data_IF_109327036493
#
_entry.id   IF_109327036493
#
_cell.length_a   1.000
_cell.length_b   1.000
_cell.length_c   1.000
_cell.angle_alpha   90.00
_cell.angle_beta   90.00
_cell.angle_gamma   90.00
#
_symmetry.space_group_name_H-M   'P 1'
#
loop_
_entity.id
_entity.type
_entity.pdbx_description
1 polymer ?
#
# COMPACT_ATOMS: atom_id res chain seq x y z
N UNK A 1 14.09 -3.50 -9.77
CA UNK A 1 12.65 -4.49 -9.54
C UNK A 1 11.44 -2.55 -9.36
N UNK A 2 10.42 -3.00 -9.62
CA UNK A 2 9.43 -1.67 -9.64
C UNK A 2 8.41 -2.13 -8.28
N UNK A 3 8.13 -1.35 -7.81
CA UNK A 3 7.15 -1.05 -6.96
C UNK A 3 6.18 -0.26 -7.07
N UNK A 4 4.72 -0.87 -7.43
CA UNK A 4 3.74 0.12 -7.88
C UNK A 4 2.28 -0.16 -6.98
N UNK A 5 1.54 0.81 -7.51
CA UNK A 5 0.22 0.77 -6.15
C UNK A 5 -0.86 1.06 -7.25
N UNK A 6 -2.14 0.22 -7.40
CA UNK A 6 -2.65 0.64 -8.33
C UNK A 6 -3.47 1.73 -8.47
N UNK A 7 -3.83 2.10 -6.72
CA UNK A 7 -4.89 3.39 -6.70
C UNK A 7 -4.28 4.44 -5.65
N UNK A 8 -4.12 5.30 -5.71
CA UNK A 8 -3.29 6.54 -4.81
C UNK A 8 -4.61 7.13 -4.28
N UNK A 9 -5.93 7.17 -4.04
CA UNK A 9 -6.54 8.01 -3.71
C UNK A 9 -8.33 6.73 -2.94
N UNK A 10 -8.40 7.71 -2.11
CA UNK A 10 -9.69 6.65 -0.71
C UNK A 10 -9.88 8.02 -0.40
N UNK A 11 -11.68 7.64 -0.81
CA UNK A 11 -12.68 8.78 0.42
C UNK A 11 -12.51 8.75 1.81
N UNK A 12 -12.62 9.94 2.06
CA UNK A 12 -12.74 10.36 3.94
C UNK A 12 -13.40 9.30 4.49
N UNK A 13 -14.84 8.80 3.72
CA UNK A 13 -15.89 8.10 4.39
C UNK A 13 -15.96 6.61 4.10
N UNK A 14 -14.80 5.84 3.73
CA UNK A 14 -14.49 5.00 2.90
C UNK A 14 -14.63 4.27 4.94
N UNK A 15 -15.28 2.72 4.22
CA UNK A 15 -15.18 1.81 6.07
C UNK A 15 -13.98 1.30 6.57
N UNK A 16 -13.63 0.72 7.42
CA UNK A 16 -12.65 -0.11 8.24
C UNK A 16 -12.30 -1.13 7.20
N UNK A 17 -11.39 -1.04 6.34
CA UNK A 17 -11.17 -2.66 5.52
C UNK A 17 -11.60 -2.05 4.69
N UNK A 18 -11.76 -0.88 3.34
CA UNK A 18 -11.74 -0.12 2.17
C UNK A 18 -10.74 -0.99 1.50
N UNK A 19 -10.73 -1.28 0.20
CA UNK A 19 -9.19 -1.63 -1.05
C UNK A 19 -9.00 0.17 -1.21
N UNK A 20 -7.72 0.73 -0.68
CA UNK A 20 -7.18 1.79 -1.55
C UNK A 20 -6.88 1.12 -2.44
N UNK A 21 -5.40 0.49 -2.86
CA UNK A 21 -5.26 -0.45 -3.93
C UNK A 21 -4.71 -1.67 -4.21
N UNK A 22 -3.91 -2.01 -5.12
CA UNK A 22 -3.52 -3.39 -5.11
C UNK A 22 -2.00 -3.36 -5.01
N UNK A 23 -0.81 -3.40 -4.65
CA UNK A 23 0.20 -3.95 -4.57
C UNK A 23 0.77 -5.04 -6.23
N UNK A 24 1.67 -3.90 -6.99
CA UNK A 24 2.26 -5.09 -7.98
C UNK A 24 3.96 -4.85 -7.78
N UNK A 25 4.20 -6.01 -7.84
CA UNK A 25 6.16 -5.90 -8.01
C UNK A 25 6.54 -6.35 -9.62
N UNK A 26 7.33 -5.42 -10.10
CA UNK A 26 7.45 -6.39 -11.49
C UNK A 26 9.51 -5.97 -11.35
N UNK A 27 9.79 -7.50 -11.95
CA UNK A 27 11.31 -7.49 -11.90
C UNK A 27 11.80 -6.94 -13.01
N UNK A 28 12.96 -6.72 -13.40
CA UNK A 28 13.33 -6.43 -14.81
C UNK A 28 13.06 -6.96 -15.86
N UNK A 29 12.96 -7.97 -15.97
CA UNK A 29 11.97 -8.65 -17.19
C UNK A 29 10.67 -8.74 -17.32
N UNK A 30 9.74 -7.40 -16.47
CA UNK A 30 8.69 -7.43 -16.21
C UNK A 30 7.35 -8.65 -15.87
N UNK A 31 8.16 -9.28 -14.89
CA UNK A 31 7.09 -10.62 -14.58
C UNK A 31 6.79 -10.28 -12.86
N UNK A 32 5.65 -10.21 -13.04
CA UNK A 32 4.71 -10.51 -11.41
C UNK A 32 6.25 -10.65 -10.77
N UNK A 33 6.37 -10.37 -9.13
CA UNK A 33 6.87 -11.38 -8.13
C UNK A 33 6.04 -11.59 -7.15
N UNK A 34 6.17 -12.79 -6.72
CA UNK A 34 5.02 -12.55 -5.15
C UNK A 34 6.33 -12.22 -4.00
N UNK A 35 5.93 -11.48 -3.09
CA UNK A 35 6.08 -10.70 -1.85
C UNK A 35 5.30 -10.43 -0.97
N UNK A 36 6.18 -10.40 0.50
CA UNK A 36 4.97 -9.96 1.50
C UNK A 36 5.24 -8.82 1.75
N UNK A 37 4.08 -7.84 1.64
CA UNK A 37 4.42 -6.47 1.88
C UNK A 37 4.17 -6.05 3.22
N UNK A 38 5.14 -5.07 3.85
CA UNK A 38 4.76 -4.51 5.22
C UNK A 38 4.91 -3.39 5.21
N UNK A 39 4.05 -2.76 5.89
CA UNK A 39 4.49 -1.48 6.15
C UNK A 39 5.08 -1.15 7.50
N UNK A 40 5.82 0.37 6.81
CA UNK A 40 6.77 0.66 8.03
C UNK A 40 5.77 1.84 9.06
N UNK A 41 6.25 1.58 9.94
CA UNK A 41 5.72 2.26 11.07
C UNK A 41 4.54 3.31 11.11
N UNK A 42 5.63 4.56 10.52
CA UNK A 42 5.03 5.33 10.17
C UNK A 42 3.91 5.30 9.43
N UNK A 43 3.42 4.76 8.96
CA UNK A 43 2.28 4.38 7.99
C UNK A 43 1.17 3.49 8.47
N UNK A 44 1.32 2.57 9.57
CA UNK A 44 0.90 1.55 10.25
C UNK A 44 -0.59 1.88 11.03
N UNK A 45 -0.99 3.61 11.63
CA UNK A 45 -2.31 4.25 11.81
C UNK A 45 -3.54 4.01 11.42
N UNK A 46 -3.28 4.57 9.96
CA UNK A 46 -4.70 4.76 9.15
C UNK A 46 -4.73 3.80 8.26
N UNK A 47 -3.40 3.35 7.83
CA UNK A 47 -3.81 1.87 6.51
C UNK A 47 -3.02 0.71 7.02
N UNK A 48 -3.50 -0.21 6.21
CA UNK A 48 -3.14 -1.53 6.89
C UNK A 48 -2.93 -2.61 5.53
N UNK A 49 -2.27 -3.39 5.46
CA UNK A 49 -1.96 -4.40 4.25
C UNK A 49 -2.51 -5.69 4.92
N UNK A 50 -3.54 -6.05 4.01
CA UNK A 50 -4.25 -7.59 3.69
C UNK A 50 -4.03 -8.48 2.55
N UNK A 51 -2.82 -8.88 2.54
CA UNK A 51 -1.96 -9.99 1.33
C UNK A 51 -0.90 -8.74 0.60
N UNK A 52 -1.66 -8.22 -0.77
CA UNK A 52 -1.60 -7.72 -1.66
C UNK A 52 -1.90 -6.30 -1.42
N UNK A 53 -3.06 -5.92 -1.05
CA UNK A 53 -3.67 -4.98 -0.89
C UNK A 53 -3.81 -4.00 0.09
N UNK A 54 -3.79 -2.37 -0.15
CA UNK A 54 -3.58 -1.77 0.75
C UNK A 54 -4.85 -1.64 1.34
N UNK A 55 -4.78 -1.39 2.48
CA UNK A 55 -6.78 -1.17 3.06
C UNK A 55 -6.16 0.01 4.14
N UNK A 56 -7.68 0.37 4.48
CA UNK A 56 -7.97 1.23 5.48
C UNK A 56 -8.47 0.56 6.83
N UNK A 57 -7.71 1.06 7.17
CA UNK A 57 -7.76 0.66 9.11
C UNK A 57 -9.02 1.30 10.19
N UNK A 58 -9.16 2.80 9.68
CA UNK A 58 -10.15 3.44 10.71
C UNK A 58 -11.56 3.44 9.60
N UNK A 59 -12.76 3.65 10.00
CA UNK A 59 -13.88 3.87 9.43
C UNK A 59 -14.53 5.36 8.60
N UNK A 60 -13.10 6.47 9.03
CA UNK A 60 -13.12 7.90 8.86
C UNK A 60 -11.72 8.20 8.79
N UNK A 61 -11.29 8.31 7.26
CA UNK A 61 -10.02 9.33 7.43
C UNK A 61 -9.96 10.74 7.39
N UNK A 62 -9.14 11.80 8.07
CA UNK A 62 -9.87 13.09 7.59
C UNK A 62 -8.71 13.27 6.15
N UNK A 63 -9.57 14.00 5.37
CA UNK A 63 -8.98 14.59 4.33
C UNK A 63 -7.86 14.92 4.14
N UNK A 64 -6.98 14.34 3.27
CA UNK A 64 -4.77 15.05 3.38
C UNK A 64 -4.62 13.83 2.39
N UNK A 65 -3.21 14.43 2.53
CA UNK A 65 -2.38 13.38 2.14
C UNK A 65 -1.09 12.70 2.73
N UNK A 66 -1.08 11.10 2.79
CA UNK A 66 -0.90 10.16 3.93
C UNK A 66 0.45 9.95 3.25
N UNK A 67 1.75 10.05 3.71
CA UNK A 67 2.85 9.00 3.70
C UNK A 67 2.71 7.78 3.72
N UNK A 68 2.67 7.04 2.43
CA UNK A 68 2.32 5.40 3.12
C UNK A 68 3.66 4.43 2.53
N UNK A 69 4.81 4.40 3.33
CA UNK A 69 6.31 3.50 2.93
C UNK A 69 5.93 1.99 3.33
N UNK A 70 6.18 1.48 2.46
CA UNK A 70 5.70 -0.22 2.04
C UNK A 70 7.43 -0.99 1.72
N UNK A 71 7.51 -2.02 2.80
CA UNK A 71 9.08 -2.84 2.51
C UNK A 71 8.41 -3.83 1.57
N UNK A 72 8.62 -4.55 0.44
CA UNK A 72 8.38 -5.82 0.10
C UNK A 72 9.55 -6.88 0.40
N UNK A 73 9.05 -8.10 0.74
CA UNK A 73 9.98 -8.98 1.23
C UNK A 73 9.82 -10.21 0.61
N UNK A 74 10.95 -11.11 -0.88
CA UNK A 74 10.84 -11.51 -1.38
C UNK A 74 10.47 -12.87 -0.25
N UNK A 75 9.06 -14.14 -0.94
CA UNK A 75 8.69 -15.08 -0.58
C UNK A 75 9.52 -16.15 -0.76
N UNK A 76 10.01 -16.73 -2.14
CA UNK A 76 10.62 -17.44 -2.29
C UNK A 76 12.22 -17.64 -2.59
N UNK A 77 12.79 -16.23 -2.89
CA UNK A 77 14.32 -16.02 -2.73
C UNK A 77 14.07 -14.74 -1.52
N UNK A 78 15.15 -14.62 -0.48
CA UNK A 78 15.38 -13.14 -0.52
C UNK A 78 15.77 -11.81 -1.24
N UNK A 79 15.24 -11.22 -0.95
CA UNK A 79 15.28 -9.58 -1.80
C UNK A 79 14.33 -8.57 -1.18
N UNK A 80 14.75 -7.69 -0.63
CA UNK A 80 13.97 -6.44 -0.50
C UNK A 80 13.87 -5.52 -1.68
N UNK A 81 12.58 -4.34 -1.23
CA UNK A 81 12.48 -3.48 -2.12
C UNK A 81 11.55 -2.47 -1.26
N UNK A 82 11.85 -1.42 -1.13
CA UNK A 82 11.02 0.05 -0.61
C UNK A 82 10.51 0.57 -1.53
N UNK A 83 9.09 0.86 -1.28
CA UNK A 83 8.44 2.34 -1.61
C UNK A 83 7.65 2.90 -1.15
N UNK A 84 7.72 4.46 -1.21
CA UNK A 84 6.82 5.21 -0.78
C UNK A 84 5.88 6.23 -1.49
N UNK A 85 4.44 5.58 -1.15
CA UNK A 85 3.34 6.40 -1.95
C UNK A 85 2.26 7.13 -1.62
N UNK A 86 2.21 8.33 -1.66
CA UNK A 86 1.20 9.76 -1.29
C UNK A 86 0.21 9.05 -1.61
N UNK A 87 -0.95 8.60 -0.71
CA UNK A 87 -2.34 8.27 -0.32
C UNK A 87 -3.19 9.83 -0.22
N UNK A 88 -3.90 10.16 -1.11
CA UNK A 88 -5.21 11.64 -1.13
C UNK A 88 -5.98 10.43 -0.94
N UNK A 89 -6.24 11.43 0.36
CA UNK A 89 -7.73 11.23 1.06
C UNK A 89 -9.06 12.25 0.91
N UNK A 90 -9.97 12.37 -0.28
CA UNK A 90 -10.45 12.96 -0.88
C UNK A 90 -11.37 13.53 0.26
N UNK A 91 -12.14 14.54 0.79
CA UNK A 91 -13.38 15.10 1.20
C UNK A 91 -14.25 14.72 0.26
N UNK A 92 -15.30 14.27 0.77
CA UNK A 92 -17.01 14.14 0.45
C UNK A 92 -17.27 15.45 -0.16
#
# INVERSE_FOLDING_TARGET
MALGLSNLTVSGKASAGALVGTFSLLNASGVTMQANFILDDDSAGFFGISGNNLITMNASLPPGNYSVSVTAVGTKTYWEAGGCFTITVTPN
#
